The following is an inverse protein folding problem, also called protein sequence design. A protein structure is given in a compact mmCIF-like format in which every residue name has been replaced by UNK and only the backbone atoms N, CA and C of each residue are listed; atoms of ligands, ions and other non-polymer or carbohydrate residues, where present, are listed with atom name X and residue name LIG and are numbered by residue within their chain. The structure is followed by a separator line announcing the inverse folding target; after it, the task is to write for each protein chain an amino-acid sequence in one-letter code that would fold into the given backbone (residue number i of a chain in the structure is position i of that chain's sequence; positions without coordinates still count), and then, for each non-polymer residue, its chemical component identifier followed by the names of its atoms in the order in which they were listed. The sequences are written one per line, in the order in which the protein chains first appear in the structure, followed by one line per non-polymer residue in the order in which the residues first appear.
data_IF_647006354369
#
_entry.id   IF_647006354369
#
_cell.length_a   1.000
_cell.length_b   1.000
_cell.length_c   1.000
_cell.angle_alpha   90.00
_cell.angle_beta   90.00
_cell.angle_gamma   90.00
#
_symmetry.space_group_name_H-M   'P 1'
#
loop_
_entity.id
_entity.type
_entity.pdbx_description
1 polymer ?
#
# COMPACT_ATOMS: atom_id res chain seq x y z
N UNK A 1 -1.39 9.29 -23.84
CA UNK A 1 -1.80 8.62 -22.34
C UNK A 1 -2.04 9.75 -21.75
N UNK A 2 -3.01 9.80 -21.00
CA UNK A 2 -3.34 10.72 -19.81
C UNK A 2 -2.61 11.11 -18.70
N UNK A 3 -2.15 11.97 -17.87
CA UNK A 3 -1.10 12.19 -16.57
C UNK A 3 -1.43 10.96 -15.76
N UNK A 4 -0.36 10.41 -15.24
CA UNK A 4 -0.07 9.06 -14.44
C UNK A 4 0.99 8.89 -13.54
N UNK A 5 1.14 8.65 -12.28
CA UNK A 5 2.05 8.62 -11.68
C UNK A 5 2.40 7.66 -10.19
N UNK A 6 2.91 6.82 -9.89
CA UNK A 6 3.00 5.89 -9.41
C UNK A 6 3.98 6.67 -8.06
N UNK A 7 3.20 6.44 -6.71
CA UNK A 7 3.61 7.27 -5.41
C UNK A 7 4.09 5.50 -4.52
N UNK A 8 5.74 5.52 -4.22
CA UNK A 8 5.39 4.88 -2.92
C UNK A 8 5.43 5.37 -1.59
N UNK A 9 4.81 5.16 -0.89
CA UNK A 9 3.97 5.78 0.70
C UNK A 9 4.72 3.98 1.35
N UNK A 10 6.01 4.88 2.02
CA UNK A 10 6.28 3.76 3.16
C UNK A 10 6.43 4.31 4.40
N UNK A 11 6.02 3.59 5.82
CA UNK A 11 6.47 3.65 7.08
C UNK A 11 7.35 2.91 7.51
N UNK A 12 8.43 3.51 7.86
CA UNK A 12 9.36 2.77 8.01
C UNK A 12 9.23 1.97 9.80
N UNK A 13 8.82 2.34 10.11
CA UNK A 13 8.49 1.51 11.78
C UNK A 13 8.01 -0.31 11.28
N UNK A 14 6.79 0.22 10.49
CA UNK A 14 5.70 -0.90 10.03
C UNK A 14 6.63 -1.89 9.19
N UNK A 15 7.74 -1.48 8.06
CA UNK A 15 8.31 -2.00 6.54
C UNK A 15 9.01 -2.89 7.53
N UNK A 16 10.09 -2.14 8.66
CA UNK A 16 11.09 -2.93 9.30
C UNK A 16 10.65 -3.83 10.35
N UNK A 17 9.58 -3.92 10.70
CA UNK A 17 8.88 -5.03 11.55
C UNK A 17 8.60 -5.86 10.45
N UNK A 18 8.11 -6.24 9.35
CA UNK A 18 7.16 -6.60 8.13
C UNK A 18 8.57 -7.49 7.95
N UNK A 19 9.63 -6.94 7.53
CA UNK A 19 11.15 -7.19 7.13
C UNK A 19 11.69 -8.37 7.88
N UNK A 20 11.52 -7.97 9.29
CA UNK A 20 12.11 -8.84 10.37
C UNK A 20 11.51 -10.23 10.24
N UNK A 21 10.43 -10.35 9.94
CA UNK A 21 9.19 -11.80 10.12
C UNK A 21 8.98 -12.20 9.08
N UNK A 22 9.48 -11.71 8.11
CA UNK A 22 9.25 -12.03 6.16
C UNK A 22 10.27 -11.31 5.53
N UNK A 23 11.94 -11.50 5.27
CA UNK A 23 12.40 -10.88 4.36
C UNK A 23 12.33 -10.79 2.89
N UNK A 24 11.35 -11.66 2.84
CA UNK A 24 11.38 -11.85 1.12
C UNK A 24 9.40 -10.75 1.02
N UNK A 25 9.16 -10.17 1.96
CA UNK A 25 7.98 -9.07 2.06
C UNK A 25 8.50 -8.02 1.41
N UNK A 26 9.66 -7.53 1.47
CA UNK A 26 10.29 -6.59 0.66
C UNK A 26 10.08 -6.57 -0.78
N UNK A 27 9.94 -7.57 -1.22
CA UNK A 27 9.05 -7.18 -2.87
C UNK A 27 8.01 -6.70 -2.85
N UNK A 28 7.18 -6.87 -2.21
CA UNK A 28 5.57 -5.68 -1.84
C UNK A 28 5.29 -4.99 -1.27
N UNK A 29 7.02 -4.16 -0.89
CA UNK A 29 6.98 -2.45 -0.48
C UNK A 29 7.19 -1.84 -1.66
N UNK A 30 7.42 -0.79 -1.24
CA UNK A 30 6.35 -0.05 -0.38
C UNK A 30 4.53 -0.18 -0.76
N UNK A 31 3.98 1.01 0.03
CA UNK A 31 2.80 0.87 -0.40
C UNK A 31 2.42 1.68 -1.56
N UNK A 32 2.07 1.59 -3.04
CA UNK A 32 1.82 2.22 -3.91
C UNK A 32 0.55 3.10 -3.66
N UNK A 33 0.66 4.22 -4.45
CA UNK A 33 -0.52 5.10 -4.54
C UNK A 33 -0.54 5.21 -6.04
N UNK A 34 -1.49 5.02 -6.44
CA UNK A 34 -1.22 5.35 -8.25
C UNK A 34 -2.75 6.75 -8.36
N UNK A 35 -1.69 7.55 -8.99
CA UNK A 35 -2.36 8.83 -9.36
C UNK A 35 -2.24 9.31 -10.53
N UNK A 36 -3.86 8.87 -11.24
CA UNK A 36 -4.24 9.00 -12.70
C UNK A 36 -4.96 9.72 -13.33
N UNK A 37 -5.15 10.27 -14.67
CA UNK A 37 -6.13 10.96 -14.61
C UNK A 37 -6.88 10.05 -16.01
N UNK A 38 -8.18 10.04 -16.64
CA UNK A 38 -8.51 9.33 -17.64
C UNK A 38 -9.12 9.72 -18.43
N UNK A 39 -9.44 9.73 -19.34
CA UNK A 39 -9.65 10.38 -20.50
C UNK A 39 -10.40 11.23 -20.91
N UNK A 40 -11.18 11.26 -19.76
CA UNK A 40 -12.65 13.17 -19.69
C UNK A 40 -11.74 13.71 -18.19
N UNK A 41 -10.65 13.48 -18.07
CA UNK A 41 -10.02 14.82 -17.45
C UNK A 41 -10.23 14.80 -15.63
N UNK A 42 -10.89 13.58 -15.32
CA UNK A 42 -11.33 13.04 -13.67
C UNK A 42 -9.95 12.08 -13.46
N UNK A 43 -9.28 12.78 -12.12
CA UNK A 43 -8.33 12.41 -11.59
C UNK A 43 -8.91 11.37 -10.80
N UNK A 44 -8.26 9.99 -10.62
CA UNK A 44 -8.15 9.21 -9.70
C UNK A 44 -7.07 8.90 -8.80
N UNK A 45 -7.39 8.58 -7.24
CA UNK A 45 -6.51 8.30 -6.17
C UNK A 45 -6.77 6.91 -6.15
N UNK A 46 -5.82 5.79 -6.48
CA UNK A 46 -5.89 4.55 -5.94
C UNK A 46 -4.58 4.00 -5.28
N UNK A 47 -5.71 3.46 -4.17
CA UNK A 47 -4.11 2.94 -3.07
C UNK A 47 -3.84 1.69 -3.62
N UNK A 48 -3.12 0.89 -3.17
CA UNK A 48 -2.80 -0.74 -3.10
C UNK A 48 -3.43 -0.75 -1.67
N UNK A 49 -4.15 -2.00 -1.83
CA UNK A 49 -4.58 -2.72 -0.11
C UNK A 49 -3.67 -3.66 0.34
N UNK A 50 -2.69 -3.22 1.06
CA UNK A 50 -1.66 -3.78 2.19
C UNK A 50 -1.90 -5.45 2.25
N UNK A 51 -3.40 -5.40 3.13
CA UNK A 51 -4.26 -7.06 3.07
C UNK A 51 -3.83 -7.12 2.18
N UNK A 52 -4.68 -7.59 1.00
CA UNK A 52 -4.66 -7.93 -0.19
C UNK A 52 -3.16 -8.84 -0.63
N UNK A 53 -2.08 -7.86 -0.16
CA UNK A 53 -0.78 -7.89 -1.25
C UNK A 53 -0.31 -8.86 -0.11
N UNK A 54 -0.02 -8.38 1.19
CA UNK A 54 0.69 -9.61 2.19
C UNK A 54 -0.19 -10.58 2.78
N UNK A 55 -1.43 -10.71 2.18
CA UNK A 55 -2.06 -12.60 2.48
C UNK A 55 -1.39 -13.37 1.72
N UNK A 56 -0.90 -12.50 0.22
CA UNK A 56 0.34 -13.88 -0.90
C UNK A 56 1.54 -14.43 -0.18
N UNK A 57 1.86 -13.98 1.26
CA UNK A 57 3.07 -14.35 1.88
C UNK A 57 2.63 -15.45 2.64
N UNK A 58 1.41 -15.56 2.92
CA UNK A 58 1.10 -16.87 3.62
C UNK A 58 1.37 -16.78 5.38
N UNK A 59 1.78 -15.89 5.93
CA UNK A 59 2.33 -15.49 7.10
C UNK A 59 1.54 -14.89 7.96
N UNK A 60 0.96 -15.63 9.11
CA UNK A 60 -0.16 -15.33 10.09
C UNK A 60 0.54 -14.33 10.93
N UNK A 61 1.90 -13.87 11.12
CA UNK A 61 2.23 -12.58 12.11
C UNK A 61 1.78 -11.10 11.18
N UNK A 62 2.22 -11.41 9.77
CA UNK A 62 2.21 -10.64 8.68
C UNK A 62 0.82 -9.79 8.35
N UNK A 63 -0.67 -10.84 9.07
CA UNK A 63 -1.79 -9.92 8.57
C UNK A 63 -2.35 -8.95 9.63
N UNK A 64 -1.63 -8.81 11.08
CA UNK A 64 -1.94 -7.82 12.08
C UNK A 64 -1.38 -6.75 11.19
N UNK A 65 -0.05 -6.66 10.84
CA UNK A 65 0.36 -5.60 10.47
C UNK A 65 -0.14 -4.75 9.08
N UNK A 66 -0.75 -5.85 8.41
CA UNK A 66 -1.15 -5.53 7.29
C UNK A 66 -2.89 -4.83 7.61
N UNK A 67 -3.64 -5.43 8.71
CA UNK A 67 -4.30 -4.67 9.10
C UNK A 67 -4.59 -3.10 9.18
N UNK A 68 -3.44 -2.85 10.60
CA UNK A 68 -2.69 -1.68 10.86
C UNK A 68 -2.66 -0.48 9.91
N UNK A 69 -1.62 -1.16 8.79
CA UNK A 69 -1.58 -0.75 7.44
C UNK A 69 -2.49 0.43 6.47
N UNK A 70 -3.17 -0.93 6.54
CA UNK A 70 -4.49 -0.49 5.90
C UNK A 70 -5.59 0.09 6.21
N UNK A 71 -5.79 0.55 8.15
CA UNK A 71 -6.28 1.37 8.78
C UNK A 71 -5.56 2.74 8.56
N UNK A 72 -4.37 3.22 8.11
CA UNK A 72 -4.08 4.06 8.29
C UNK A 72 -4.13 4.95 6.72
N UNK A 73 -3.71 3.86 5.64
CA UNK A 73 -4.57 4.40 4.43
C UNK A 73 -5.96 4.76 4.22
N UNK A 74 -6.83 4.11 5.00
CA UNK A 74 -8.15 4.36 4.86
C UNK A 74 -8.30 5.76 5.06
N UNK A 75 -7.47 6.28 6.64
CA UNK A 75 -7.95 7.39 6.90
C UNK A 75 -7.39 8.44 6.09
N UNK A 76 -6.35 8.19 5.12
CA UNK A 76 -5.81 9.15 4.31
C UNK A 76 -6.64 9.31 3.20
N UNK A 77 -7.67 8.54 2.58
CA UNK A 77 -8.26 8.22 1.62
C UNK A 77 -9.46 9.19 2.08
N UNK A 78 -9.80 8.53 3.26
CA UNK A 78 -11.06 9.54 3.68
C UNK A 78 -10.90 10.94 4.23
N UNK A 79 -9.86 11.33 4.45
CA UNK A 79 -9.92 12.97 4.06
C UNK A 79 -9.13 13.42 2.96
N UNK A 80 -9.18 13.01 1.47
CA UNK A 80 -9.31 13.76 0.22
C UNK A 80 -10.84 14.20 -0.03
#
# INVERSE_FOLDING_TARGET
MPPYQILGACNPQFAHHALEKEPSIGLLLPCNVVVRQDDIGKVHIEFMDPKSVLELVGNPEINLVAGEVRQKLERVLSAL
#
